data_IF_744217511808
#
_entry.id   IF_744217511808
#
_cell.length_a   1.000
_cell.length_b   1.000
_cell.length_c   1.000
_cell.angle_alpha   90.00
_cell.angle_beta   90.00
_cell.angle_gamma   90.00
#
_symmetry.space_group_name_H-M   'P 1'
#
loop_
_entity.id
_entity.type
_entity.pdbx_description
1 polymer ?
#
# COMPACT_ATOMS: atom_id res chain seq x y z
N UNK A 1 -6.14 22.91 -1.41
CA UNK A 1 -5.65 21.61 -1.25
C UNK A 1 -5.32 20.91 -2.77
N UNK A 2 -4.30 20.19 -2.12
CA UNK A 2 -3.50 19.73 -3.55
C UNK A 2 -4.29 18.16 -3.90
N UNK A 3 -4.49 17.91 -5.02
CA UNK A 3 -4.52 16.57 -5.50
C UNK A 3 -3.59 16.30 -6.74
N UNK A 4 -3.17 14.95 -6.84
CA UNK A 4 -2.29 14.73 -7.96
C UNK A 4 -3.15 13.34 -8.66
N UNK A 5 -3.41 13.49 -9.79
CA UNK A 5 -4.64 12.73 -10.60
C UNK A 5 -3.76 12.25 -12.00
N UNK A 6 -3.70 11.04 -12.26
CA UNK A 6 -3.21 10.44 -14.11
C UNK A 6 -4.44 9.81 -14.79
N UNK A 7 -4.61 10.44 -16.12
CA UNK A 7 -5.67 10.48 -17.19
C UNK A 7 -5.13 9.05 -18.62
N UNK A 8 -5.82 8.55 -18.48
CA UNK A 8 -5.48 7.31 -19.29
C UNK A 8 -5.40 8.52 -21.07
N UNK A 9 -5.97 8.97 -21.37
CA UNK A 9 -5.94 10.01 -22.68
C UNK A 9 -5.04 11.14 -22.24
N UNK A 10 -4.46 11.53 -23.59
CA UNK A 10 -4.20 12.61 -23.84
C UNK A 10 -5.82 14.06 -23.71
N UNK A 11 -5.22 14.51 -23.08
CA UNK A 11 -6.25 15.54 -22.60
C UNK A 11 -6.01 17.18 -23.46
N UNK A 12 -7.11 17.90 -23.56
CA UNK A 12 -6.69 19.70 -23.57
C UNK A 12 -7.25 20.33 -22.69
N UNK A 13 -6.27 21.52 -22.40
CA UNK A 13 -6.45 22.51 -21.42
C UNK A 13 -8.20 22.88 -21.14
N UNK A 14 -8.84 23.07 -22.55
CA UNK A 14 -10.29 23.13 -22.39
C UNK A 14 -11.06 22.12 -22.01
N UNK A 15 -11.22 21.11 -22.44
CA UNK A 15 -11.84 20.07 -21.82
C UNK A 15 -11.58 19.75 -19.99
N UNK A 16 -10.15 19.79 -19.55
CA UNK A 16 -9.48 19.67 -17.94
C UNK A 16 -10.42 21.38 -17.10
N UNK A 17 -10.32 21.83 -18.15
CA UNK A 17 -10.96 23.30 -17.40
C UNK A 17 -12.56 23.42 -17.42
N UNK A 18 -13.31 23.08 -18.02
CA UNK A 18 -14.39 22.78 -18.00
C UNK A 18 -15.28 21.43 -17.15
N UNK A 19 -14.11 20.64 -17.23
CA UNK A 19 -14.57 19.12 -15.99
C UNK A 19 -14.24 19.76 -14.85
N UNK A 20 -13.07 20.59 -14.29
CA UNK A 20 -12.71 20.97 -12.84
C UNK A 20 -13.92 21.95 -12.47
N UNK A 21 -14.26 22.77 -13.50
CA UNK A 21 -15.27 23.77 -12.86
C UNK A 21 -16.92 22.96 -12.61
N UNK A 22 -16.78 22.03 -13.42
CA UNK A 22 -18.43 20.96 -13.11
C UNK A 22 -17.91 20.49 -11.56
N UNK A 23 -16.52 20.03 -11.00
CA UNK A 23 -16.44 19.29 -10.23
C UNK A 23 -16.38 20.18 -8.74
N UNK A 24 -15.65 21.32 -8.72
CA UNK A 24 -15.23 22.27 -8.34
C UNK A 24 -16.84 23.29 -7.93
N UNK A 25 -17.62 23.14 -8.87
CA UNK A 25 -18.95 23.82 -9.19
C UNK A 25 -19.15 25.70 -9.46
N UNK A 26 -17.80 25.84 -10.26
CA UNK A 26 -16.88 27.02 -10.47
C UNK A 26 -17.55 27.40 -11.92
N UNK A 27 -17.74 28.95 -11.93
CA UNK A 27 -17.88 29.36 -13.76
C UNK A 27 -15.91 28.97 -14.08
N UNK A 28 -16.04 28.04 -15.35
CA UNK A 28 -15.01 28.00 -16.39
C UNK A 28 -13.87 29.07 -15.99
N UNK A 29 -14.24 30.25 -15.92
CA UNK A 29 -13.06 31.37 -16.05
C UNK A 29 -12.68 31.54 -14.58
N UNK A 30 -13.02 30.88 -13.67
CA UNK A 30 -12.59 30.76 -12.20
C UNK A 30 -11.42 29.26 -11.95
N UNK A 31 -11.38 28.88 -12.91
CA UNK A 31 -10.42 27.61 -13.21
C UNK A 31 -9.26 27.83 -14.56
N UNK A 32 -8.28 27.77 -14.29
CA UNK A 32 -6.74 28.41 -14.83
C UNK A 32 -5.98 26.62 -15.11
N UNK A 33 -5.91 26.53 -16.18
CA UNK A 33 -5.21 25.25 -16.46
C UNK A 33 -4.13 25.96 -17.70
N UNK A 34 -2.92 25.24 -17.63
CA UNK A 34 -2.03 24.99 -18.25
C UNK A 34 -0.75 23.70 -18.45
N UNK A 35 -1.01 23.87 -19.63
CA UNK A 35 0.53 22.50 -19.85
C UNK A 35 1.83 23.21 -19.58
N UNK A 36 2.55 22.50 -19.95
CA UNK A 36 4.50 23.27 -19.80
C UNK A 36 5.18 23.88 -20.37
N UNK A 37 4.25 24.03 -21.96
CA UNK A 37 4.88 24.61 -23.21
C UNK A 37 4.09 26.28 -22.81
N UNK A 38 2.76 27.18 -21.96
CA UNK A 38 2.06 27.88 -21.58
C UNK A 38 3.23 29.17 -21.42
N UNK A 39 2.78 30.19 -21.40
CA UNK A 39 3.09 31.23 -21.11
C UNK A 39 2.58 31.55 -19.56
N UNK A 40 3.50 31.22 -18.52
CA UNK A 40 3.33 31.50 -17.46
C UNK A 40 2.88 32.64 -17.02
N UNK A 41 3.34 33.99 -17.19
CA UNK A 41 3.05 35.39 -17.51
C UNK A 41 1.36 35.62 -17.90
N UNK A 42 0.74 34.93 -18.37
CA UNK A 42 -0.39 34.80 -19.22
C UNK A 42 -1.65 34.22 -18.44
N UNK A 43 -0.76 33.37 -17.35
CA UNK A 43 -1.95 32.33 -16.87
C UNK A 43 -2.61 33.32 -15.77
N UNK A 44 -3.89 32.96 -15.19
CA UNK A 44 -4.45 33.49 -14.01
C UNK A 44 -4.44 32.96 -12.75
N UNK A 45 -2.93 33.58 -11.98
CA UNK A 45 -2.53 33.04 -11.11
C UNK A 45 -3.50 33.28 -9.78
N UNK A 46 -4.67 34.29 -9.93
CA UNK A 46 -5.79 34.52 -8.83
C UNK A 46 -6.99 33.59 -8.95
N UNK A 47 -7.04 32.79 -10.12
CA UNK A 47 -8.35 31.40 -10.30
C UNK A 47 -7.86 30.99 -8.98
N UNK A 48 -9.68 30.51 -8.50
CA UNK A 48 -9.77 29.74 -7.53
C UNK A 48 -9.27 28.57 -7.49
N UNK A 49 -9.29 27.83 -8.65
CA UNK A 49 -8.26 26.05 -8.98
C UNK A 49 -7.69 26.80 -9.93
N UNK A 50 -5.98 26.10 -9.56
CA UNK A 50 -5.35 26.31 -10.58
C UNK A 50 -4.81 24.49 -10.96
N UNK A 51 -4.95 24.43 -12.33
CA UNK A 51 -4.44 23.22 -12.81
C UNK A 51 -2.85 22.77 -13.66
N UNK A 52 -1.96 22.50 -12.94
CA UNK A 52 -0.70 21.96 -13.99
C UNK A 52 -1.27 20.98 -14.68
N UNK A 53 -0.94 20.73 -16.46
CA UNK A 53 -0.86 19.75 -17.06
C UNK A 53 0.24 18.90 -17.51
N UNK A 54 0.60 17.65 -17.47
CA UNK A 54 1.68 17.17 -17.71
C UNK A 54 1.56 15.89 -19.02
N UNK A 55 2.41 16.46 -19.98
CA UNK A 55 1.75 15.04 -21.38
C UNK A 55 2.76 13.75 -20.80
N UNK A 56 2.47 12.40 -20.56
CA UNK A 56 3.26 11.19 -20.10
C UNK A 56 3.22 10.42 -20.82
N UNK A 57 4.14 9.56 -20.78
CA UNK A 57 3.72 8.06 -22.00
C UNK A 57 3.31 7.06 -20.98
N UNK A 58 3.10 6.07 -22.09
CA UNK A 58 2.40 4.89 -21.23
C UNK A 58 0.97 4.71 -21.13
N UNK A 59 0.39 3.64 -20.12
CA UNK A 59 -0.94 3.55 -20.40
C UNK A 59 -1.57 5.11 -19.81
N UNK A 60 -0.86 5.49 -18.75
CA UNK A 60 -1.26 7.07 -18.71
C UNK A 60 -0.73 7.66 -19.47
N UNK A 61 -1.42 9.33 -19.80
CA UNK A 61 -1.22 9.77 -20.44
C UNK A 61 -1.34 11.02 -20.40
N UNK A 62 -1.73 11.60 -19.78
CA UNK A 62 -2.11 13.45 -18.69
C UNK A 62 -2.03 13.09 -17.32
N UNK A 63 -0.69 13.76 -16.80
CA UNK A 63 -0.91 14.37 -15.27
C UNK A 63 -1.48 15.35 -15.05
N UNK A 64 -2.37 15.76 -14.38
CA UNK A 64 -3.04 16.60 -13.39
C UNK A 64 -2.24 17.33 -11.69
N UNK A 65 -2.04 18.15 -11.43
CA UNK A 65 -1.37 18.82 -10.59
C UNK A 65 -2.34 20.15 -10.41
N UNK A 66 -3.33 19.90 -9.25
CA UNK A 66 -4.66 20.30 -9.71
C UNK A 66 -4.36 21.15 -7.93
N UNK A 67 -4.12 22.63 -7.56
CA UNK A 67 -4.32 23.09 -6.43
C UNK A 67 -5.68 23.75 -6.35
N UNK A 68 -6.80 23.69 -5.47
CA UNK A 68 -7.77 24.40 -5.33
C UNK A 68 -7.45 25.48 -3.72
N UNK A 69 -7.82 26.54 -4.01
CA UNK A 69 -7.49 27.53 -3.16
C UNK A 69 -8.66 27.15 -1.54
N UNK A 70 -8.53 27.66 -0.68
CA UNK A 70 -8.95 27.36 0.49
C UNK A 70 -10.47 28.06 0.61
N UNK A 71 -10.31 29.13 0.35
CA UNK A 71 -11.90 29.61 -0.76
C UNK A 71 -12.78 29.00 -0.84
N UNK A 72 -12.64 28.17 -1.67
CA UNK A 72 -13.37 27.17 -2.82
C UNK A 72 -13.89 25.89 -1.43
N UNK A 73 -14.96 26.64 -1.67
CA UNK A 73 -15.75 25.37 -0.32
C UNK A 73 -17.10 25.07 -0.79
N UNK A 74 -17.45 23.22 -0.39
CA UNK A 74 -16.57 22.21 0.06
C UNK A 74 -15.85 21.95 -1.03
N UNK A 75 -14.11 21.19 -0.62
CA UNK A 75 -13.37 20.94 -1.13
C UNK A 75 -13.53 19.45 -1.15
N UNK A 76 -13.89 18.82 -2.27
CA UNK A 76 -14.18 17.37 -2.96
C UNK A 76 -12.94 16.40 -2.42
N UNK A 77 -13.10 15.19 -1.57
CA UNK A 77 -11.98 13.98 -1.19
C UNK A 77 -11.26 14.16 -2.61
N UNK A 78 -10.12 13.28 -2.78
CA UNK A 78 -9.28 13.13 -3.39
C UNK A 78 -10.28 11.77 -4.44
N UNK A 79 -10.57 10.97 -3.95
CA UNK A 79 -11.33 9.78 -4.12
C UNK A 79 -12.62 10.82 -5.16
N UNK A 80 -13.24 11.49 -4.57
CA UNK A 80 -14.21 11.82 -4.83
C UNK A 80 -14.25 12.87 -6.32
N UNK A 81 -13.29 14.08 -6.70
CA UNK A 81 -12.76 14.49 -7.41
C UNK A 81 -12.60 13.63 -8.75
N UNK A 82 -11.53 12.75 -8.69
CA UNK A 82 -11.30 11.23 -9.41
C UNK A 82 -12.30 10.76 -9.76
N UNK A 83 -13.40 10.21 -9.08
CA UNK A 83 -14.15 9.70 -9.67
C UNK A 83 -15.77 10.81 -10.79
N UNK A 84 -15.88 11.63 -10.00
CA UNK A 84 -16.11 12.98 -11.03
C UNK A 84 -15.38 12.92 -12.40
N UNK A 85 -14.14 13.33 -12.04
CA UNK A 85 -13.19 13.90 -13.20
C UNK A 85 -14.03 12.43 -14.33
N UNK A 86 -13.35 11.52 -13.80
CA UNK A 86 -13.63 9.78 -14.74
C UNK A 86 -14.77 9.94 -15.54
N UNK A 87 -15.68 10.59 -14.85
CA UNK A 87 -17.45 10.74 -15.11
C UNK A 87 -17.70 11.72 -16.33
N UNK A 88 -17.00 12.23 -16.35
CA UNK A 88 -17.17 13.83 -16.64
C UNK A 88 -16.32 13.50 -18.14
N UNK A 89 -15.40 13.50 -17.90
CA UNK A 89 -14.10 12.84 -19.33
C UNK A 89 -14.61 11.57 -20.04
N UNK A 90 -15.08 10.81 -19.50
CA UNK A 90 -15.64 9.18 -19.76
C UNK A 90 -14.20 8.76 -20.17
N UNK A 91 -13.30 8.65 -18.77
CA UNK A 91 -11.78 8.00 -18.96
C UNK A 91 -11.38 7.61 -17.67
N UNK A 92 -10.91 7.04 -17.68
CA UNK A 92 -10.47 6.26 -15.86
C UNK A 92 -9.39 7.57 -16.20
N UNK A 93 -9.12 7.65 -14.32
CA UNK A 93 -8.38 8.55 -13.40
C UNK A 93 -8.16 7.57 -12.50
N UNK A 94 -6.53 7.22 -11.84
CA UNK A 94 -6.03 7.12 -11.27
C UNK A 94 -5.76 8.29 -10.39
N UNK A 95 -5.48 7.90 -8.67
CA UNK A 95 -5.38 8.66 -8.07
C UNK A 95 -4.19 7.77 -6.72
N UNK A 96 -3.59 8.64 -5.85
CA UNK A 96 -2.88 7.49 -4.83
C UNK A 96 -3.36 7.15 -3.79
N UNK A 97 -2.91 5.57 -3.26
CA UNK A 97 -3.77 5.09 -2.24
C UNK A 97 -2.10 5.83 -0.98
N UNK A 98 -2.95 6.72 0.14
CA UNK A 98 -2.38 6.83 0.90
C UNK A 98 -1.45 6.09 1.93
N UNK A 99 -0.28 6.07 2.38
CA UNK A 99 0.78 6.86 2.49
C UNK A 99 2.02 6.53 1.48
N UNK A 100 2.55 6.81 0.81
CA UNK A 100 3.61 6.77 -0.26
C UNK A 100 5.22 5.53 0.43
N UNK A 101 5.92 5.55 -0.93
CA UNK A 101 5.11 5.37 -1.75
C UNK A 101 4.30 4.42 -2.08
N UNK A 102 2.82 4.75 -2.78
CA UNK A 102 2.19 3.19 -2.88
C UNK A 102 2.70 2.60 -4.27
N UNK A 103 2.69 1.21 -3.75
CA UNK A 103 2.95 0.12 -4.63
C UNK A 103 1.55 -0.20 -5.36
N UNK A 104 0.90 0.43 -5.19
CA UNK A 104 -0.61 0.75 -5.87
C UNK A 104 -1.91 1.43 -5.80
N UNK A 105 -2.18 2.19 -7.03
CA UNK A 105 -2.85 3.51 -7.08
C UNK A 105 -4.62 2.96 -6.78
N UNK A 106 -5.45 3.73 -6.67
CA UNK A 106 -6.81 3.64 -6.91
C UNK A 106 -6.80 4.35 -8.29
N UNK A 107 -8.11 3.57 -8.85
CA UNK A 107 -8.57 3.65 -10.29
C UNK A 107 -9.94 3.65 -10.15
N UNK A 108 -10.56 4.98 -10.65
CA UNK A 108 -11.81 5.25 -10.59
C UNK A 108 -12.26 4.99 -12.36
N UNK A 109 -13.12 4.46 -13.01
CA UNK A 109 -13.71 4.54 -14.26
C UNK A 109 -14.52 5.30 -14.35
N UNK A 110 -15.14 5.70 -15.91
CA UNK A 110 -16.65 6.36 -15.64
C UNK A 110 -17.61 5.63 -15.64
N UNK A 111 -17.71 4.53 -15.79
CA UNK A 111 -19.20 3.49 -15.46
C UNK A 111 -18.97 3.58 -13.73
N UNK A 112 -18.24 4.32 -12.77
CA UNK A 112 -18.41 4.04 -11.47
C UNK A 112 -17.02 3.09 -10.99
N UNK A 113 -17.05 2.18 -11.77
CA UNK A 113 -15.92 1.26 -11.04
C UNK A 113 -14.93 2.00 -10.45
N UNK A 114 -14.36 1.57 -9.23
CA UNK A 114 -13.32 2.04 -8.29
C UNK A 114 -11.84 0.61 -7.88
N UNK A 115 -11.34 0.64 -8.67
CA UNK A 115 -10.42 -0.86 -8.32
C UNK A 115 -9.24 0.01 -7.90
N UNK A 116 -8.24 -1.10 -7.64
CA UNK A 116 -6.94 -0.89 -7.34
C UNK A 116 -5.95 -1.20 -8.62
N UNK A 117 -5.01 -0.43 -8.31
CA UNK A 117 -3.98 -0.67 -9.66
C UNK A 117 -2.37 -0.39 -9.51
N UNK A 118 -1.59 -1.61 -9.79
CA UNK A 118 -0.27 -1.50 -10.00
C UNK A 118 0.34 -0.75 -11.06
N UNK A 119 0.43 0.65 -10.79
CA UNK A 119 1.40 1.47 -11.95
C UNK A 119 3.07 1.39 -11.22
N UNK A 120 3.43 1.06 -12.67
CA UNK A 120 5.08 1.19 -12.80
C UNK A 120 5.43 2.49 -13.29
N UNK A 121 6.94 3.12 -13.06
CA UNK A 121 7.36 4.05 -13.97
C UNK A 121 8.43 2.99 -14.22
N UNK A 122 8.59 2.71 -15.31
CA UNK A 122 9.77 1.92 -16.14
C UNK A 122 11.01 3.47 -16.39
N UNK A 123 10.86 4.23 -16.32
CA UNK A 123 11.94 5.24 -16.62
C UNK A 123 11.83 6.32 -15.93
N UNK A 124 13.02 6.82 -15.10
CA UNK A 124 13.03 7.30 -14.05
C UNK A 124 14.06 9.07 -15.03
N UNK A 125 14.15 8.96 -15.82
CA UNK A 125 14.71 10.17 -17.06
C UNK A 125 13.39 10.81 -18.17
N UNK A 126 12.27 9.82 -18.16
CA UNK A 126 11.20 10.19 -18.70
C UNK A 126 9.89 9.95 -18.33
N UNK A 127 8.84 10.55 -17.66
CA UNK A 127 7.76 10.05 -16.44
C UNK A 127 7.01 8.79 -17.17
N UNK A 128 6.62 7.80 -17.57
CA UNK A 128 6.56 6.94 -18.11
C UNK A 128 5.59 5.73 -17.20
N UNK A 129 4.17 6.19 -17.39
CA UNK A 129 3.33 5.65 -16.53
C UNK A 129 2.63 4.00 -17.03
N UNK A 130 2.84 3.02 -16.83
CA UNK A 130 2.39 1.49 -17.55
C UNK A 130 1.72 1.05 -15.96
N UNK A 131 0.14 0.50 -16.78
CA UNK A 131 -0.86 -0.34 -15.38
C UNK A 131 0.02 -1.50 -15.39
N UNK A 132 0.23 -2.42 -14.95
CA UNK A 132 0.29 -3.84 -15.12
C UNK A 132 -0.42 -5.00 -14.75
N UNK A 133 -1.02 -4.13 -13.64
CA UNK A 133 -2.47 -4.97 -12.81
C UNK A 133 -3.42 -4.30 -12.64
N UNK A 134 -4.55 -4.30 -12.19
CA UNK A 134 -5.75 -4.29 -11.53
C UNK A 134 -6.92 -5.02 -10.83
N UNK A 135 -7.30 -5.01 -9.54
CA UNK A 135 -8.32 -5.85 -9.00
C UNK A 135 -8.88 -5.79 -9.52
N UNK A 136 -9.96 -4.98 -10.37
CA UNK A 136 -11.08 -5.49 -11.34
C UNK A 136 -10.89 -5.19 -12.68
N UNK A 137 -11.65 -5.93 -13.31
CA UNK A 137 -11.55 -5.14 -14.92
C UNK A 137 -11.74 -4.00 -15.04
N UNK A 138 -10.96 -3.09 -16.01
CA UNK A 138 -11.39 -1.48 -16.47
C UNK A 138 -11.41 -1.59 -18.24
N UNK A 139 -12.45 -0.93 -18.61
CA UNK A 139 -12.14 -0.93 -19.90
C UNK A 139 -11.19 -0.08 -20.66
N UNK A 140 -10.65 0.94 -19.85
CA UNK A 140 -9.28 1.62 -20.66
C UNK A 140 -8.12 1.27 -20.50
N UNK A 141 -8.26 0.05 -19.49
CA UNK A 141 -6.38 -0.56 -19.43
C UNK A 141 -7.18 -2.32 -19.72
N UNK A 142 -6.97 -2.20 -20.94
CA UNK A 142 -7.41 -3.74 -21.41
C UNK A 142 -5.99 -4.78 -21.45
N UNK A 143 -4.75 -4.03 -21.29
CA UNK A 143 -3.48 -4.89 -21.40
C UNK A 143 -3.66 -4.85 -19.87
N UNK A 144 -4.10 -4.66 -18.88
CA UNK A 144 -3.87 -4.35 -17.52
C UNK A 144 -4.25 -6.09 -17.11
N UNK A 145 -3.09 -6.74 -16.07
CA UNK A 145 -3.34 -7.95 -15.36
C UNK A 145 -4.76 -7.96 -14.26
N UNK A 146 -5.32 -8.66 -14.55
CA UNK A 146 -6.66 -8.74 -13.57
C UNK A 146 -5.97 -9.67 -12.59
N UNK A 147 -5.74 -9.40 -11.45
CA UNK A 147 -5.22 -9.88 -10.20
C UNK A 147 -5.26 -9.65 -9.29
N UNK A 148 -5.55 -9.84 -7.57
CA UNK A 148 -5.56 -9.41 -6.93
C UNK A 148 -3.37 -8.96 -6.29
N UNK A 149 -3.86 -7.78 -5.77
CA UNK A 149 -2.45 -7.15 -5.49
C UNK A 149 -1.32 -7.34 -4.10
N UNK A 150 -1.05 -8.52 -4.19
CA UNK A 150 0.08 -8.34 -2.82
C UNK A 150 0.42 -7.14 -1.88
N UNK A 151 0.92 -6.00 -3.15
CA UNK A 151 1.36 -4.68 -2.18
C UNK A 151 0.35 -4.34 -1.25
N UNK A 152 -0.64 -4.40 -1.68
CA UNK A 152 -2.07 -3.83 -0.93
C UNK A 152 -2.10 -4.57 0.32
N UNK A 153 -1.94 -5.67 0.63
CA UNK A 153 -1.81 -6.29 1.94
C UNK A 153 -0.60 -6.41 2.90
N UNK A 154 0.29 -6.07 1.79
CA UNK A 154 1.87 -5.90 2.47
C UNK A 154 2.19 -4.03 3.28
N UNK A 155 0.91 -3.31 2.51
CA UNK A 155 1.11 -2.13 2.84
C UNK A 155 -0.13 -1.69 4.10
N UNK A 156 -0.61 -2.66 4.54
CA UNK A 156 -2.34 -2.63 5.97
C UNK A 156 -1.33 -2.75 6.63
N UNK A 157 -1.09 -1.81 7.47
CA UNK A 157 -0.67 -1.23 8.90
C UNK A 157 -2.23 -1.58 9.96
N UNK A 158 -1.35 -2.64 10.35
CA UNK A 158 -2.09 -2.82 12.07
C UNK A 158 -1.50 -2.74 13.20
N UNK A 159 -2.46 -2.03 14.06
CA UNK A 159 -1.51 -1.70 15.44
C UNK A 159 -1.08 -2.82 16.19
N UNK A 160 0.42 -2.64 16.30
CA UNK A 160 1.50 -3.85 17.08
C UNK A 160 1.20 -3.64 18.36
N UNK A 161 0.30 -3.29 19.09
CA UNK A 161 0.65 -3.09 20.84
C UNK A 161 1.62 -4.16 21.65
N UNK A 162 1.82 -5.37 21.20
CA UNK A 162 2.36 -6.05 21.75
C UNK A 162 4.56 -5.74 21.39
N UNK A 163 4.20 -5.24 20.11
CA UNK A 163 5.78 -4.87 20.01
C UNK A 163 5.97 -3.78 20.27
N UNK A 164 4.75 -2.52 20.74
CA UNK A 164 5.15 -0.98 21.53
C UNK A 164 5.62 -1.41 22.45
N UNK A 165 5.05 -2.27 23.98
CA UNK A 165 4.98 -2.70 24.65
C UNK A 165 6.53 -3.33 25.04
N UNK A 166 6.71 -4.01 23.85
CA UNK A 166 8.33 -4.70 24.01
C UNK A 166 9.12 -3.05 24.04
N UNK A 167 8.81 -2.32 23.18
CA UNK A 167 9.87 -1.03 22.22
C UNK A 167 9.92 -0.31 23.88
N UNK A 168 8.88 -0.33 24.48
CA UNK A 168 8.97 0.62 25.89
C UNK A 168 9.83 0.17 26.97
N UNK A 169 9.54 -0.93 27.23
CA UNK A 169 10.09 -1.90 27.81
C UNK A 169 11.33 -2.03 27.87
N UNK A 170 11.90 -2.17 26.50
CA UNK A 170 13.64 -2.66 26.63
C UNK A 170 14.15 -0.85 26.89
N UNK A 171 13.62 0.30 26.11
CA UNK A 171 13.87 1.44 26.20
C UNK A 171 14.09 1.95 27.81
N UNK A 172 13.18 1.45 28.71
CA UNK A 172 13.06 1.44 30.32
C UNK A 172 14.05 0.98 31.07
N UNK A 173 14.40 -0.07 30.23
CA UNK A 173 16.38 -1.16 30.76
C UNK A 173 17.33 0.03 30.54
N UNK A 174 17.24 0.93 29.79
CA UNK A 174 18.47 1.45 29.28
C UNK A 174 18.97 0.47 28.20
N UNK A 175 18.59 -0.70 27.83
CA UNK A 175 19.23 -0.82 26.47
C UNK A 175 19.46 0.15 25.47
N UNK A 176 20.21 -0.35 24.16
CA UNK A 176 20.12 0.72 22.96
C UNK A 176 19.21 1.30 23.02
N UNK A 177 19.11 2.47 22.01
CA UNK A 177 17.70 2.79 21.79
C UNK A 177 17.09 2.29 20.56
N UNK A 178 16.16 1.99 20.71
CA UNK A 178 14.95 1.49 20.21
C UNK A 178 15.09 2.04 18.56
N UNK A 179 15.09 3.17 18.54
CA UNK A 179 15.17 4.16 16.83
C UNK A 179 16.85 4.00 16.58
N UNK A 180 17.46 3.16 16.66
CA UNK A 180 18.94 3.59 15.68
C UNK A 180 18.49 1.94 14.72
N UNK A 181 18.51 2.19 13.47
CA UNK A 181 18.36 1.27 12.68
C UNK A 181 19.47 0.45 12.50
N UNK A 182 19.04 -0.72 12.85
CA UNK A 182 20.48 -1.85 12.45
C UNK A 182 20.64 -2.10 13.99
N UNK A 183 20.37 -1.75 14.90
CA UNK A 183 20.67 -2.39 15.84
C UNK A 183 19.68 -3.62 16.28
N UNK A 184 20.40 -4.54 18.11
CA UNK A 184 20.09 -5.71 17.88
C UNK A 184 18.09 -5.65 18.50
N UNK A 185 18.05 -4.27 19.24
CA UNK A 185 17.15 -4.08 19.75
C UNK A 185 16.00 -3.60 18.35
N UNK A 186 16.43 -2.56 17.56
CA UNK A 186 15.43 -2.43 16.27
C UNK A 186 15.15 -3.58 15.44
N UNK A 187 15.76 -4.93 15.50
CA UNK A 187 15.58 -5.51 14.71
C UNK A 187 14.50 -6.81 15.53
N UNK A 188 14.96 -6.55 16.81
CA UNK A 188 14.00 -7.45 17.88
C UNK A 188 12.44 -7.17 17.53
N UNK A 189 11.93 -5.51 17.90
CA UNK A 189 11.22 -5.31 17.99
C UNK A 189 10.46 -5.34 16.37
N UNK A 190 11.36 -4.65 15.43
CA UNK A 190 10.36 -4.87 13.97
C UNK A 190 10.44 -6.46 13.58
N UNK A 191 10.94 -6.79 14.07
CA UNK A 191 10.72 -8.54 13.42
C UNK A 191 9.52 -9.06 14.53
N UNK A 192 9.25 -8.81 15.69
CA UNK A 192 8.05 -9.55 16.54
C UNK A 192 7.09 -8.25 15.87
N UNK A 193 7.13 -6.85 15.26
CA UNK A 193 6.20 -6.50 14.50
C UNK A 193 5.20 -7.34 13.54
N UNK A 194 6.49 -7.77 12.48
CA UNK A 194 5.85 -8.57 11.58
C UNK A 194 5.31 -9.59 12.05
N UNK A 195 5.78 -9.79 13.13
CA UNK A 195 4.63 -11.75 13.34
C UNK A 195 3.57 -11.19 14.00
N UNK A 196 3.05 -9.91 14.43
CA UNK A 196 2.16 -9.59 15.77
C UNK A 196 1.06 -9.29 14.46
N UNK A 197 1.55 -8.16 13.06
CA UNK A 197 0.73 -8.15 12.42
C UNK A 197 -0.03 -9.31 11.74
N UNK A 198 0.94 -10.58 11.53
CA UNK A 198 0.41 -11.49 11.14
C UNK A 198 -0.69 -12.03 12.02
N UNK A 199 -0.20 -12.49 13.41
CA UNK A 199 -1.27 -12.95 13.96
C UNK A 199 -2.30 -12.60 14.10
N UNK A 200 -2.44 -10.51 13.90
CA UNK A 200 -3.43 -9.46 14.26
C UNK A 200 -4.48 -10.01 12.84
N UNK A 201 -3.95 -9.93 11.65
CA UNK A 201 -4.29 -10.30 10.48
C UNK A 201 -4.83 -11.56 10.00
N UNK A 202 -4.77 -12.44 10.61
CA UNK A 202 -5.28 -13.84 11.37
C UNK A 202 -6.66 -13.77 11.97
N UNK A 203 -6.52 -13.47 13.13
CA UNK A 203 -7.48 -12.98 14.26
C UNK A 203 -8.72 -12.31 13.41
N UNK A 204 -8.12 -11.23 12.67
CA UNK A 204 -9.49 -10.33 12.15
C UNK A 204 -10.09 -10.86 10.66
N UNK A 205 -9.84 -12.46 10.44
CA UNK A 205 -9.93 -13.52 9.60
C UNK A 205 -9.89 -12.75 8.05
N UNK A 206 -8.46 -11.98 7.84
CA UNK A 206 -7.93 -11.37 6.62
C UNK A 206 -8.26 -10.26 6.35
N UNK A 207 -9.16 -9.63 7.13
CA UNK A 207 -9.84 -8.09 6.85
C UNK A 207 -8.83 -7.10 7.08
N UNK A 208 -8.72 -6.09 5.88
CA UNK A 208 -9.88 -5.86 5.25
C UNK A 208 -10.22 -6.53 3.63
N UNK A 209 -8.75 -7.47 3.38
CA UNK A 209 -8.59 -7.60 2.39
C UNK A 209 -9.26 -9.00 2.00
N UNK A 210 -9.77 -10.12 3.05
CA UNK A 210 -10.16 -10.91 2.73
C UNK A 210 -9.52 -12.27 2.55
N UNK A 211 -7.88 -11.54 2.04
CA UNK A 211 -7.17 -12.72 1.14
C UNK A 211 -5.37 -12.19 2.10
N UNK A 212 -4.69 -13.45 1.71
CA UNK A 212 -3.10 -13.09 2.36
C UNK A 212 -2.63 -14.00 1.43
N UNK A 213 -1.27 -12.77 0.95
CA UNK A 213 -0.31 -13.65 -0.29
C UNK A 213 0.76 -14.73 0.60
N UNK A 214 0.59 -15.96 0.28
CA UNK A 214 1.93 -16.26 0.53
C UNK A 214 3.32 -16.90 0.57
N UNK A 215 3.70 -16.24 -0.60
CA UNK A 215 5.27 -15.16 0.04
C UNK A 215 5.41 -14.32 0.95
N UNK A 216 3.87 -14.18 1.44
CA UNK A 216 4.37 -12.74 2.48
C UNK A 216 4.10 -13.24 4.12
N UNK A 217 3.12 -14.70 3.98
CA UNK A 217 2.93 -15.75 4.60
C UNK A 217 4.20 -16.47 5.28
N UNK A 218 4.80 -16.95 4.18
CA UNK A 218 6.06 -17.13 4.42
C UNK A 218 7.23 -16.48 5.17
N UNK A 219 7.26 -15.31 4.39
CA UNK A 219 8.19 -14.10 5.15
C UNK A 219 7.97 -13.80 6.54
N UNK A 220 6.90 -13.57 6.85
CA UNK A 220 6.46 -13.10 7.99
C UNK A 220 6.78 -14.61 9.13
N UNK A 221 6.39 -15.78 8.62
CA UNK A 221 7.38 -16.85 9.41
C UNK A 221 8.57 -17.03 9.96
N UNK A 222 9.84 -16.89 8.08
CA UNK A 222 10.72 -16.18 9.02
C UNK A 222 11.26 -15.26 9.42
N UNK A 223 10.39 -14.21 9.67
CA UNK A 223 10.19 -13.22 10.54
C UNK A 223 10.48 -13.59 12.32
N UNK A 224 9.42 -14.92 12.16
CA UNK A 224 9.22 -15.38 13.64
C UNK A 224 10.18 -16.18 13.84
N UNK A 225 11.14 -17.27 13.00
CA UNK A 225 12.67 -17.43 13.21
C UNK A 225 13.36 -16.55 13.39
N UNK A 226 13.96 -15.75 12.62
CA UNK A 226 14.85 -14.64 13.40
C UNK A 226 14.93 -13.90 14.48
N UNK A 227 13.28 -13.63 15.15
CA UNK A 227 13.09 -13.91 16.55
C UNK A 227 13.70 -14.77 17.37
N UNK A 228 13.62 -15.66 17.06
CA UNK A 228 14.31 -17.06 18.05
C UNK A 228 15.71 -16.71 17.98
N UNK A 229 16.18 -16.78 16.74
CA UNK A 229 17.73 -16.32 17.01
C UNK A 229 18.42 -15.29 17.56
N UNK A 230 17.60 -13.90 17.38
CA UNK A 230 17.97 -13.23 18.08
C UNK A 230 17.64 -13.01 19.57
N UNK A 231 16.56 -14.10 20.09
CA UNK A 231 16.45 -13.93 21.39
C UNK A 231 17.79 -14.62 22.01
N UNK A 232 18.32 -15.47 21.69
CA UNK A 232 20.10 -16.61 21.99
C UNK A 232 20.89 -15.02 22.10
N UNK A 233 20.56 -14.02 21.23
CA UNK A 233 21.69 -13.16 21.36
C UNK A 233 21.77 -11.95 22.65
N UNK A 234 20.20 -11.74 22.86
CA UNK A 234 20.06 -10.90 24.45
C UNK A 234 20.54 -11.69 25.28
N UNK A 235 20.95 -10.15 26.25
CA UNK A 235 20.99 -10.65 27.32
C UNK A 235 19.73 -11.29 28.11
N UNK A 236 20.20 -11.63 29.59
CA UNK A 236 19.19 -12.49 29.97
C UNK A 236 17.79 -11.44 30.49
N UNK A 237 17.41 -10.57 30.68
CA UNK A 237 16.55 -9.56 31.21
C UNK A 237 15.67 -9.55 29.87
N UNK A 238 15.97 -9.04 28.84
CA UNK A 238 15.68 -8.65 27.28
C UNK A 238 15.10 -9.91 26.88
N UNK A 239 16.17 -11.18 26.69
CA UNK A 239 15.31 -12.19 26.23
C UNK A 239 13.88 -12.53 27.31
N UNK A 240 14.01 -12.27 28.48
CA UNK A 240 12.89 -12.71 29.11
C UNK A 240 11.95 -11.65 28.96
N UNK A 241 11.97 -10.74 28.81
CA UNK A 241 10.82 -9.50 28.17
C UNK A 241 10.23 -9.58 26.26
N UNK A 242 11.39 -10.45 26.08
CA UNK A 242 11.31 -11.15 24.18
C UNK A 242 9.92 -12.25 24.63
N UNK A 243 9.91 -13.69 25.32
CA UNK A 243 9.46 -14.07 25.63
C UNK A 243 8.38 -14.20 25.69
N UNK A 244 8.13 -13.00 26.96
CA UNK A 244 6.95 -12.69 27.69
C UNK A 244 6.03 -12.20 26.31
N UNK A 245 6.66 -11.34 25.88
CA UNK A 245 5.67 -10.72 24.57
C UNK A 245 5.38 -11.71 23.51
N UNK A 246 5.98 -12.91 23.14
CA UNK A 246 5.96 -13.90 22.47
C UNK A 246 4.73 -14.69 22.60
N UNK A 247 4.80 -15.34 23.70
CA UNK A 247 3.60 -16.14 24.54
C UNK A 247 2.42 -15.73 24.05
N UNK A 248 1.74 -14.68 24.00
CA UNK A 248 0.28 -14.82 23.99
C UNK A 248 0.20 -14.63 22.41
N UNK A 249 1.22 -14.22 21.41
CA UNK A 249 1.02 -14.15 20.22
C UNK A 249 0.99 -15.91 19.48
N UNK A 250 2.11 -16.11 19.88
CA UNK A 250 2.11 -17.59 19.64
C UNK A 250 0.75 -18.59 20.03
N UNK A 251 0.33 -18.54 21.37
CA UNK A 251 -1.00 -19.06 21.45
C UNK A 251 -2.16 -18.58 20.56
N UNK A 252 -2.07 -17.38 20.17
CA UNK A 252 -3.62 -16.67 19.11
C UNK A 252 -2.53 -17.42 17.98
N UNK A 253 -1.65 -17.50 17.37
CA UNK A 253 -1.14 -17.92 16.01
C UNK A 253 -1.72 -19.47 16.74
N UNK A 254 -1.33 -20.27 17.16
CA UNK A 254 -1.75 -21.74 17.41
C UNK A 254 -3.33 -21.94 17.24
N UNK A 255 -4.29 -21.20 17.56
CA UNK A 255 -5.80 -21.27 17.75
C UNK A 255 -6.15 -20.58 16.22
N UNK A 256 -5.54 -19.92 15.85
CA UNK A 256 -6.13 -19.80 13.80
C UNK A 256 -5.81 -20.80 12.93
N UNK A 257 -4.72 -21.91 13.35
CA UNK A 257 -4.11 -22.55 12.56
C UNK A 257 -4.26 -23.97 12.96
N UNK A 258 -4.15 -25.29 12.18
CA UNK A 258 -4.40 -26.39 11.89
C UNK A 258 -3.03 -27.36 12.14
N UNK A 259 -2.46 -27.97 13.00
CA UNK A 259 -1.42 -28.80 12.56
C UNK A 259 -1.21 -29.80 11.15
N UNK A 260 -0.39 -29.58 10.69
CA UNK A 260 0.26 -29.99 9.43
C UNK A 260 1.65 -30.19 8.99
N UNK A 261 2.20 -31.04 9.54
CA UNK A 261 4.08 -31.24 9.04
C UNK A 261 4.11 -31.22 8.23
N UNK A 262 3.36 -31.46 6.48
CA UNK A 262 3.83 -31.36 5.64
C UNK A 262 3.34 -30.24 4.36
N UNK A 263 2.68 -29.05 4.80
CA UNK A 263 2.09 -28.44 3.83
C UNK A 263 3.39 -27.27 3.58
N UNK A 264 4.26 -27.17 4.70
CA UNK A 264 5.50 -26.15 4.35
C UNK A 264 5.89 -26.67 2.65
N UNK A 265 6.22 -27.74 2.15
CA UNK A 265 7.00 -28.64 1.72
C UNK A 265 6.28 -28.06 0.89
N UNK A 266 4.94 -27.70 0.52
CA UNK A 266 4.17 -27.82 -0.65
C UNK A 266 3.88 -26.53 -0.97
N UNK A 267 4.49 -25.34 -0.26
CA UNK A 267 4.35 -23.74 -0.97
C UNK A 267 5.94 -23.62 -1.33
N UNK A 268 7.05 -24.85 -1.25
CA UNK A 268 8.20 -24.89 -2.13
C UNK A 268 7.26 -25.59 -3.52
N UNK A 269 7.02 -26.87 -3.17
CA UNK A 269 6.64 -27.57 -4.68
C UNK A 269 5.51 -26.95 -5.17
N UNK A 270 4.34 -25.95 -5.10
CA UNK A 270 3.58 -25.50 -5.29
C UNK A 270 3.37 -24.32 -6.01
N UNK A 271 4.45 -22.71 -5.11
CA UNK A 271 4.60 -21.69 -4.92
C UNK A 271 6.21 -21.27 -5.12
N UNK A 272 6.96 -22.66 -5.35
CA UNK A 272 8.33 -22.17 -5.83
C UNK A 272 8.90 -21.36 -4.23
N UNK A 273 8.44 -21.74 -3.06
CA UNK A 273 8.69 -20.19 -1.98
C UNK A 273 9.82 -21.23 -1.00
N UNK A 274 11.15 -20.45 -0.75
CA UNK A 274 11.81 -20.80 -0.19
C UNK A 274 11.43 -21.47 1.22
N UNK A 275 11.55 -22.63 1.96
CA UNK A 275 11.56 -23.10 3.21
C UNK A 275 12.28 -23.50 3.98
N UNK A 276 12.61 -23.66 5.00
CA UNK A 276 13.39 -23.89 6.30
C UNK A 276 13.50 -25.80 5.94
N UNK A 277 14.84 -25.82 5.94
CA UNK A 277 15.00 -27.54 6.14
C UNK A 277 14.45 -28.30 7.26
N UNK A 278 13.87 -29.71 6.88
CA UNK A 278 13.22 -30.30 8.06
C UNK A 278 13.92 -30.68 9.70
N UNK A 279 14.79 -30.36 9.59
CA UNK A 279 15.47 -30.57 10.67
C UNK A 279 16.15 -29.42 11.55
N UNK A 280 15.71 -27.97 10.94
CA UNK A 280 16.00 -27.16 11.41
C UNK A 280 14.88 -26.13 11.69
N UNK A 281 13.46 -26.50 11.56
CA UNK A 281 12.05 -25.79 11.64
C UNK A 281 11.31 -25.80 12.93
N UNK A 282 11.26 -24.49 13.11
CA UNK A 282 10.24 -23.81 14.13
C UNK A 282 8.98 -25.18 14.22
N UNK A 283 8.37 -25.00 15.13
CA UNK A 283 7.28 -25.44 15.25
C UNK A 283 6.02 -24.69 14.92
N UNK A 284 6.13 -23.83 14.67
CA UNK A 284 5.28 -22.92 13.68
C UNK A 284 4.75 -22.85 12.03
N UNK A 285 6.18 -23.00 11.40
CA UNK A 285 5.77 -24.21 10.24
C UNK A 285 5.39 -25.26 9.80
N UNK A 286 4.93 -26.07 11.21
CA UNK A 286 4.27 -27.31 11.06
C UNK A 286 2.62 -27.09 11.39
N UNK A 287 2.16 -25.72 11.14
CA UNK A 287 1.09 -25.00 11.47
C UNK A 287 0.89 -24.18 10.15
N UNK A 288 -0.62 -24.70 9.46
CA UNK A 288 -1.45 -23.86 8.45
C UNK A 288 -2.56 -23.34 8.68
N UNK A 289 -3.10 -22.04 8.03
CA UNK A 289 -4.13 -21.81 8.54
C UNK A 289 -5.32 -22.62 7.78
N UNK A 290 -6.52 -22.76 8.35
CA UNK A 290 -7.64 -23.18 7.33
C UNK A 290 -8.96 -22.46 7.73
N UNK A 291 -9.57 -21.72 6.13
CA UNK A 291 -9.00 -22.08 4.97
C UNK A 291 -7.42 -21.57 4.90
N UNK A 292 -6.97 -21.83 3.74
CA UNK A 292 -5.81 -20.89 2.96
C UNK A 292 -6.58 -19.66 2.80
N UNK A 293 -5.71 -18.65 3.33
CA UNK A 293 -5.93 -17.18 2.68
C UNK A 293 -5.40 -16.56 1.49
N UNK A 294 -5.04 -17.50 0.21
CA UNK A 294 -4.57 -17.44 -0.87
C UNK A 294 -5.24 -18.20 -2.04
#
# INVERSE_FOLDING_TARGET
MTYTLLVTEPLSDRAVAEALAECFRLPVHDVDVADENADQNARNWDAPVLCGMHAVRGDVRTSLDIYAQDSVQPQPSERDLAAALARILGRSVLYPAEPFPPSAYWVAAADGTVTRARLIDPDDETPGYRVDAVEAPVADLPNAQVTRLPEIVREQRKPTPVSGRLATSLDALGACRTDETGSLYWMTVTRLEAWEQLVQTMTDGWTPAGWYPADLYVENLRMRDKVETLQQQLPQQEAELLEAAMEPLDRRFIKMTVPDPAWYLELDRQKGLEVPDEDDIGWWWRRRPEPLPW
#
